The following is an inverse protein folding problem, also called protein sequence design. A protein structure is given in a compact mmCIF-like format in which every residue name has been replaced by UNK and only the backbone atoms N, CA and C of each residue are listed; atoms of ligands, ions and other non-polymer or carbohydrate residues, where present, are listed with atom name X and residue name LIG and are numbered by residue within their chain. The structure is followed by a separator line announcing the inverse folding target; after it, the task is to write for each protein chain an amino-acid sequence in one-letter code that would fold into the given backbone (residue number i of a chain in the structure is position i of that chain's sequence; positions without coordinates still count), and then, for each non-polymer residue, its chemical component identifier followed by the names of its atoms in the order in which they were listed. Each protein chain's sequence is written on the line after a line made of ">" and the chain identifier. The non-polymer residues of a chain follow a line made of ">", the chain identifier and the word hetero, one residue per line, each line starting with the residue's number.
data_IF_629723175587
#
_entry.id   IF_629723175587
#
_cell.length_a   1.000
_cell.length_b   1.000
_cell.length_c   1.000
_cell.angle_alpha   90.00
_cell.angle_beta   90.00
_cell.angle_gamma   90.00
#
_symmetry.space_group_name_H-M   'P 1'
#
loop_
_entity.id
_entity.type
_entity.pdbx_description
1 polymer ?
#
# COMPACT_ATOMS: atom_id res chain seq x y z
N UNK A 1 10.26 -8.88 -18.12
CA UNK A 1 11.26 -8.07 -17.15
C UNK A 1 10.59 -6.83 -17.03
N UNK A 2 10.18 -5.65 -18.08
CA UNK A 2 9.57 -4.64 -17.97
C UNK A 2 8.06 -4.84 -17.02
N UNK A 3 7.20 -5.83 -17.28
CA UNK A 3 5.84 -6.42 -16.37
C UNK A 3 6.63 -6.95 -14.90
N UNK A 4 7.37 -7.38 -15.06
CA UNK A 4 7.42 -7.84 -13.75
C UNK A 4 8.29 -7.18 -12.80
N UNK A 5 8.41 -5.84 -13.55
CA UNK A 5 8.96 -4.26 -12.50
C UNK A 5 7.98 -3.63 -12.49
N UNK A 6 7.07 -4.24 -12.53
CA UNK A 6 5.44 -3.67 -12.25
C UNK A 6 5.17 -2.16 -12.90
N UNK A 7 5.72 -1.79 -14.17
CA UNK A 7 6.14 -1.04 -15.09
C UNK A 7 4.76 -0.77 -15.91
N UNK A 8 3.87 0.24 -16.17
CA UNK A 8 2.42 0.16 -16.56
C UNK A 8 2.85 0.21 -18.01
N UNK A 9 2.01 0.07 -19.19
CA UNK A 9 2.20 0.16 -20.49
C UNK A 9 2.42 1.70 -21.09
N UNK A 10 2.08 2.85 -20.37
CA UNK A 10 2.38 4.04 -20.72
C UNK A 10 3.99 4.04 -20.29
N UNK A 11 4.76 3.59 -19.23
CA UNK A 11 5.62 4.12 -18.86
C UNK A 11 6.90 2.64 -19.42
N UNK A 12 6.17 1.73 -20.13
CA UNK A 12 6.83 1.01 -21.01
C UNK A 12 6.91 1.70 -22.71
N UNK A 13 6.04 2.33 -23.01
CA UNK A 13 5.88 2.67 -23.89
C UNK A 13 7.01 4.21 -23.95
N UNK A 14 7.42 4.76 -23.18
CA UNK A 14 8.43 5.57 -22.82
C UNK A 14 9.96 5.35 -22.49
N UNK A 15 9.72 4.23 -22.32
CA UNK A 15 11.06 3.18 -22.13
C UNK A 15 11.78 2.78 -23.69
N UNK A 16 10.83 2.60 -24.13
CA UNK A 16 10.84 2.08 -25.69
C UNK A 16 11.33 3.46 -26.75
N UNK A 17 11.20 5.00 -26.02
CA UNK A 17 11.29 6.04 -27.14
C UNK A 17 9.93 6.16 -27.94
N UNK A 18 9.02 5.78 -27.26
CA UNK A 18 7.41 5.57 -28.37
C UNK A 18 6.38 6.32 -27.60
N UNK A 19 6.82 7.18 -26.66
CA UNK A 19 5.99 7.65 -25.92
C UNK A 19 5.35 8.70 -26.40
N UNK A 20 3.95 8.90 -26.61
CA UNK A 20 2.79 9.57 -27.67
C UNK A 20 3.16 11.20 -27.44
N UNK A 21 3.71 11.90 -26.09
CA UNK A 21 3.62 12.71 -26.13
C UNK A 21 5.35 13.16 -25.58
N UNK A 22 5.96 14.56 -25.60
CA UNK A 22 7.41 14.33 -25.57
C UNK A 22 7.11 14.61 -23.81
N UNK A 23 7.43 13.65 -23.20
CA UNK A 23 7.80 13.57 -22.20
C UNK A 23 9.12 14.14 -21.55
N UNK A 24 8.90 15.25 -20.35
CA UNK A 24 9.75 15.96 -20.20
C UNK A 24 10.94 14.83 -19.06
N UNK A 25 10.03 14.25 -18.61
CA UNK A 25 11.13 12.91 -17.65
C UNK A 25 12.30 11.93 -18.44
N UNK A 26 13.21 11.55 -18.57
CA UNK A 26 14.35 10.87 -19.12
C UNK A 26 13.52 9.37 -18.28
N UNK A 27 13.37 8.18 -18.81
CA UNK A 27 13.11 7.21 -18.47
C UNK A 27 13.87 6.45 -17.04
N UNK A 28 15.24 7.15 -16.80
CA UNK A 28 15.68 6.85 -15.59
C UNK A 28 14.58 7.23 -14.47
N UNK A 29 14.32 8.37 -14.42
CA UNK A 29 13.26 9.25 -14.00
C UNK A 29 11.49 8.12 -13.22
N UNK A 30 11.36 7.72 -14.87
CA UNK A 30 10.01 6.60 -14.41
C UNK A 30 10.59 5.63 -13.63
N UNK A 31 11.64 5.02 -13.89
CA UNK A 31 12.51 3.76 -13.10
C UNK A 31 12.63 3.91 -11.67
N UNK A 32 13.30 5.07 -11.66
CA UNK A 32 13.27 6.05 -9.88
C UNK A 32 11.90 6.21 -9.23
N UNK A 33 10.68 6.77 -10.11
CA UNK A 33 9.19 6.57 -9.26
C UNK A 33 9.44 5.47 -8.79
N UNK A 34 9.36 4.48 -9.97
CA UNK A 34 8.77 3.06 -9.58
C UNK A 34 9.04 2.31 -8.90
N UNK A 35 10.34 2.41 -8.54
CA UNK A 35 11.07 2.15 -7.68
C UNK A 35 10.94 2.58 -5.84
N UNK A 36 10.68 3.70 -6.37
CA UNK A 36 10.21 4.88 -4.77
C UNK A 36 8.75 4.19 -4.31
N UNK A 37 7.85 4.09 -5.40
CA UNK A 37 6.63 3.28 -5.45
C UNK A 37 6.33 1.67 -4.52
N UNK A 38 7.67 0.87 -5.21
CA UNK A 38 7.69 -0.47 -4.78
C UNK A 38 8.10 -0.54 -2.92
N UNK A 39 9.08 0.64 -2.68
CA UNK A 39 9.53 0.92 -1.72
C UNK A 39 8.38 0.98 -0.19
N UNK A 40 7.72 1.70 -0.79
CA UNK A 40 6.50 2.14 -0.42
C UNK A 40 5.15 0.96 0.24
N UNK A 41 5.61 0.09 -0.75
CA UNK A 41 4.31 -0.79 -0.98
C UNK A 41 5.38 -1.77 -0.04
N UNK A 42 7.01 -1.88 -0.31
CA UNK A 42 6.68 -3.21 0.84
C UNK A 42 7.11 -2.18 2.50
N UNK A 43 7.32 -1.34 2.51
CA UNK A 43 7.15 -0.60 3.87
C UNK A 43 5.91 -0.76 4.45
N UNK A 44 5.15 -0.80 3.56
CA UNK A 44 3.29 -1.07 4.26
C UNK A 44 3.02 -2.34 4.71
N UNK A 45 3.33 -3.11 3.20
CA UNK A 45 3.21 -4.53 3.81
C UNK A 45 3.94 -5.39 5.18
N UNK A 46 5.55 -4.76 5.38
CA UNK A 46 6.54 -5.06 6.32
C UNK A 46 5.62 -4.80 7.96
N UNK A 47 4.62 -3.38 7.60
CA UNK A 47 3.79 -3.00 9.15
C UNK A 47 3.06 -4.21 9.43
N UNK A 48 2.15 -4.65 8.07
CA UNK A 48 0.88 -5.45 8.07
C UNK A 48 1.72 -6.42 8.61
N UNK A 49 2.73 -7.07 8.05
CA UNK A 49 3.60 -8.52 8.47
C UNK A 49 3.52 -8.50 10.04
N UNK A 50 4.42 -7.61 10.74
CA UNK A 50 4.61 -7.72 12.20
C UNK A 50 3.78 -7.35 12.81
N UNK A 51 2.35 -6.48 12.14
CA UNK A 51 1.15 -6.30 13.35
C UNK A 51 0.87 -7.78 13.43
N UNK A 52 0.18 -8.58 12.32
CA UNK A 52 -0.04 -9.95 12.39
C UNK A 52 0.99 -11.06 13.28
N UNK A 53 1.98 -10.67 12.78
CA UNK A 53 2.88 -11.49 13.63
C UNK A 53 3.09 -11.20 15.01
N UNK A 54 2.90 -10.14 15.72
CA UNK A 54 2.34 -9.68 16.54
C UNK A 54 1.06 -9.95 17.11
N UNK A 55 0.20 -10.40 16.40
CA UNK A 55 -1.32 -10.65 17.00
C UNK A 55 -1.43 -12.52 17.21
N UNK A 56 -0.33 -13.27 16.61
CA UNK A 56 -0.16 -14.35 16.92
C UNK A 56 0.27 -14.84 18.22
N UNK A 57 0.76 -13.77 19.20
CA UNK A 57 1.40 -13.95 20.45
C UNK A 57 -0.05 -13.68 21.63
N UNK A 58 -1.06 -13.55 20.80
CA UNK A 58 -2.19 -13.20 21.52
C UNK A 58 -2.84 -14.36 22.34
N UNK A 59 -3.27 -14.37 23.60
CA UNK A 59 -3.85 -15.35 23.68
C UNK A 59 -5.17 -15.47 24.30
N UNK A 60 -6.00 -14.28 24.03
CA UNK A 60 -7.38 -14.04 23.59
C UNK A 60 -7.83 -15.01 22.69
N UNK A 61 -9.25 -15.85 23.17
CA UNK A 61 -9.72 -16.67 22.01
C UNK A 61 -10.59 -16.07 21.11
N UNK A 62 -11.36 -14.58 21.55
CA UNK A 62 -11.95 -13.60 20.84
C UNK A 62 -11.25 -12.24 21.29
N UNK A 63 -9.94 -12.15 20.46
CA UNK A 63 -9.37 -10.83 20.51
C UNK A 63 -10.25 -9.75 20.26
N UNK A 64 -11.12 -9.86 19.71
CA UNK A 64 -12.29 -8.73 19.37
C UNK A 64 -12.97 -8.21 20.62
N UNK A 65 -13.55 -9.37 21.19
CA UNK A 65 -14.45 -9.01 22.45
C UNK A 65 -13.35 -8.90 23.65
N UNK A 66 -12.26 -9.41 24.12
CA UNK A 66 -11.79 -9.60 25.30
C UNK A 66 -10.08 -8.77 25.14
N UNK A 67 -9.91 -8.45 24.01
CA UNK A 67 -8.72 -7.36 24.30
C UNK A 67 -9.36 -5.78 23.89
N UNK A 68 -9.05 -4.68 24.98
CA UNK A 68 -9.52 -3.62 24.77
C UNK A 68 -8.60 -3.39 23.88
N UNK A 69 -7.42 -3.83 23.34
CA UNK A 69 -6.88 -2.72 22.18
C UNK A 69 -7.10 -2.77 20.55
N UNK A 70 -7.85 -4.41 20.69
CA UNK A 70 -8.43 -4.90 19.13
C UNK A 70 -9.75 -4.17 18.91
N UNK A 71 -10.21 -4.18 20.14
CA UNK A 71 -11.85 -3.46 20.03
C UNK A 71 -11.63 -1.44 20.11
N UNK A 72 -10.81 -0.82 20.38
CA UNK A 72 -11.07 0.29 19.98
C UNK A 72 -10.22 0.03 18.60
N UNK A 73 -8.97 -0.29 18.22
CA UNK A 73 -8.97 -0.34 16.53
C UNK A 73 -9.78 -0.62 15.81
N UNK A 74 -10.67 -1.48 16.26
CA UNK A 74 -11.81 -1.84 15.12
C UNK A 74 -12.84 -0.74 15.23
N UNK A 75 -12.86 -0.16 16.20
CA UNK A 75 -13.87 0.82 16.81
C UNK A 75 -13.41 2.36 15.43
N UNK A 76 -12.32 2.80 15.34
CA UNK A 76 -11.25 3.44 14.50
C UNK A 76 -11.47 3.20 13.61
N UNK A 77 -11.69 2.10 13.03
CA UNK A 77 -11.97 1.96 11.46
C UNK A 77 -13.09 1.62 11.18
N UNK A 78 -14.15 1.54 11.81
CA UNK A 78 -15.06 1.33 11.19
C UNK A 78 -15.58 2.90 11.62
N UNK A 79 -15.47 3.67 12.25
CA UNK A 79 -15.74 5.42 12.60
C UNK A 79 -14.95 6.06 11.11
N UNK A 80 -13.94 5.40 10.72
CA UNK A 80 -13.47 6.00 9.68
C UNK A 80 -13.60 5.62 8.50
N UNK A 81 -14.81 4.68 8.29
CA UNK A 81 -15.67 4.21 7.39
C UNK A 81 -17.27 4.67 7.06
N UNK A 82 -17.38 5.06 8.17
CA UNK A 82 -18.82 5.62 7.90
C UNK A 82 -18.64 7.52 7.84
N UNK A 83 -19.72 8.01 6.72
CA UNK A 83 -19.29 9.40 6.48
C UNK A 83 -20.16 10.23 7.54
N UNK A 84 -19.60 10.99 7.92
CA UNK A 84 -20.02 11.74 9.10
C UNK A 84 -21.70 11.99 8.76
N UNK A 85 -22.47 11.74 9.91
CA UNK A 85 -24.15 11.88 9.93
C UNK A 85 -24.00 12.86 9.51
N UNK A 86 -24.77 13.33 8.61
CA UNK A 86 -25.36 14.61 8.22
C UNK A 86 -26.98 14.43 9.09
N UNK A 87 -27.34 15.66 9.82
CA UNK A 87 -28.83 15.90 10.26
C UNK A 87 -30.07 16.48 9.52
#
# INVERSE_FOLDING_TARGET
>A
MCRDGGLRLDEIAALMGRATSPSPHRWQDIVADRLTAIEADLARLREAHDYLSNALRCQAEHPAVECPYVQRELDDRVAGMLPPDHP
#
